data_IF_622671200450
#
_entry.id   IF_622671200450
#
_cell.length_a   1.000
_cell.length_b   1.000
_cell.length_c   1.000
_cell.angle_alpha   90.00
_cell.angle_beta   90.00
_cell.angle_gamma   90.00
#
_symmetry.space_group_name_H-M   'P 1'
#
loop_
_entity.id
_entity.type
_entity.pdbx_description
1 polymer ?
#
# COMPACT_ATOMS: atom_id res chain seq x y z
N UNK A 1 3.91 8.58 31.03
CA UNK A 1 3.36 7.38 31.25
C UNK A 1 2.40 7.47 29.59
N UNK A 2 2.80 5.96 29.17
CA UNK A 2 2.42 6.02 27.89
C UNK A 2 1.37 5.18 27.08
N UNK A 3 0.27 5.14 27.07
CA UNK A 3 -0.63 4.08 26.47
C UNK A 3 -0.67 4.02 24.98
N UNK A 4 -1.16 2.81 24.62
CA UNK A 4 -0.80 1.96 23.41
C UNK A 4 -2.62 1.88 23.32
N UNK A 5 -3.34 2.17 22.68
CA UNK A 5 -4.54 1.84 22.26
C UNK A 5 -4.89 1.34 20.70
N UNK A 6 -4.69 -0.59 20.35
CA UNK A 6 -5.19 -0.90 19.60
C UNK A 6 -6.68 -0.51 19.18
N UNK A 7 -6.99 -0.48 18.00
CA UNK A 7 -7.97 -0.37 16.69
C UNK A 7 -8.97 0.54 17.94
N UNK A 8 -8.24 1.83 18.14
CA UNK A 8 -9.14 2.83 18.48
C UNK A 8 -10.45 3.25 16.96
N UNK A 9 -11.44 2.96 17.20
CA UNK A 9 -12.27 3.78 16.56
C UNK A 9 -12.45 5.52 16.74
N UNK A 10 -13.15 6.04 15.35
CA UNK A 10 -13.51 7.61 15.48
C UNK A 10 -14.43 8.01 16.90
N UNK A 11 -14.25 7.40 17.33
CA UNK A 11 -15.46 7.70 19.00
C UNK A 11 -14.46 8.01 20.15
N UNK A 12 -13.50 6.60 19.89
CA UNK A 12 -12.35 6.70 20.93
C UNK A 12 -11.66 8.35 20.95
N UNK A 13 -11.10 7.91 18.98
CA UNK A 13 -10.32 9.24 18.91
C UNK A 13 -11.23 10.55 19.20
N UNK A 14 -12.39 10.74 19.26
CA UNK A 14 -12.85 11.89 19.26
C UNK A 14 -12.75 12.33 21.09
N UNK A 15 -12.53 11.36 21.93
CA UNK A 15 -13.46 11.19 23.23
C UNK A 15 -11.14 11.86 23.91
N UNK A 16 -10.05 11.26 23.08
CA UNK A 16 -8.90 11.28 23.09
C UNK A 16 -8.33 12.99 23.15
N UNK A 17 -9.13 13.37 21.72
CA UNK A 17 -9.44 14.75 21.32
C UNK A 17 -9.85 15.78 22.34
N UNK A 18 -10.66 15.40 22.91
CA UNK A 18 -11.63 16.35 24.11
C UNK A 18 -10.83 16.24 25.34
N UNK A 19 -10.11 14.93 25.22
CA UNK A 19 -9.14 14.81 26.64
C UNK A 19 -7.83 16.16 26.25
N UNK A 20 -7.40 16.15 25.12
CA UNK A 20 -6.34 17.69 24.64
C UNK A 20 -6.69 19.40 25.78
N UNK A 21 -7.78 19.61 25.97
CA UNK A 21 -8.25 20.61 26.63
C UNK A 21 -8.20 20.51 27.87
N UNK A 22 -8.21 19.40 28.65
CA UNK A 22 -8.29 19.69 29.93
C UNK A 22 -7.03 18.49 30.47
N UNK A 23 -5.85 18.61 29.34
CA UNK A 23 -4.41 18.28 30.11
C UNK A 23 -3.70 18.84 28.44
N UNK A 24 -3.26 19.77 28.54
CA UNK A 24 -2.50 20.75 27.31
C UNK A 24 -0.90 20.13 27.11
N UNK A 25 -0.87 18.84 27.98
CA UNK A 25 0.73 18.20 27.59
C UNK A 25 0.04 16.87 27.03
N UNK A 26 -0.80 16.77 26.79
CA UNK A 26 -1.50 15.36 25.89
C UNK A 26 -0.86 15.19 24.64
N UNK A 27 -0.29 14.41 24.50
CA UNK A 27 0.22 13.94 22.92
C UNK A 27 -0.34 12.99 22.35
N UNK A 28 -1.41 13.18 21.15
CA UNK A 28 -1.88 11.90 20.58
C UNK A 28 -1.10 11.78 19.37
N UNK A 29 -0.51 10.36 19.12
CA UNK A 29 0.32 10.13 17.46
C UNK A 29 -0.44 8.85 16.99
N UNK A 30 -1.14 9.14 15.76
CA UNK A 30 -1.96 8.36 15.01
C UNK A 30 -0.60 7.33 14.32
N UNK A 31 -0.70 6.00 14.54
CA UNK A 31 0.18 5.24 13.79
C UNK A 31 -0.50 4.56 12.28
N UNK A 32 -0.44 5.84 11.57
CA UNK A 32 -1.00 5.54 10.02
C UNK A 32 -0.11 4.26 9.24
N UNK A 33 -0.72 3.16 9.53
CA UNK A 33 0.43 1.79 8.58
C UNK A 33 0.43 2.18 6.98
N UNK A 34 -0.53 2.68 6.27
CA UNK A 34 -0.57 3.30 5.01
C UNK A 34 0.84 4.25 4.90
N UNK A 35 0.78 5.27 5.49
CA UNK A 35 1.66 5.93 5.77
C UNK A 35 3.47 5.73 6.07
N UNK A 36 3.51 4.36 6.90
CA UNK A 36 4.48 3.67 6.96
C UNK A 36 4.91 3.12 5.80
N UNK A 37 3.84 2.41 5.05
CA UNK A 37 4.42 2.03 3.64
C UNK A 37 4.58 2.93 2.39
N UNK A 38 4.45 4.15 2.48
CA UNK A 38 4.82 4.95 2.06
C UNK A 38 6.51 4.83 1.89
N UNK A 39 7.31 4.73 2.78
CA UNK A 39 9.01 5.15 3.49
C UNK A 39 8.97 3.38 3.27
N UNK A 40 8.38 2.29 2.34
CA UNK A 40 8.84 1.12 2.14
C UNK A 40 9.87 1.21 1.24
N UNK A 41 11.24 1.03 1.25
CA UNK A 41 12.29 0.76 0.48
C UNK A 41 11.97 -0.74 0.06
N UNK A 42 11.58 -1.09 -1.25
CA UNK A 42 12.10 -2.47 -1.89
C UNK A 42 13.00 -3.10 -1.83
N UNK A 43 13.41 -4.13 -0.92
CA UNK A 43 14.67 -5.24 -1.36
C UNK A 43 15.28 -5.81 -2.62
N UNK A 44 16.50 -4.95 -2.03
CA UNK A 44 17.24 -5.06 -3.77
C UNK A 44 16.76 -6.52 -4.88
N UNK A 45 16.61 -7.21 -3.99
CA UNK A 45 16.16 -8.71 -4.87
C UNK A 45 15.07 -8.25 -5.95
N UNK A 46 13.97 -7.89 -5.05
CA UNK A 46 12.60 -7.65 -5.71
C UNK A 46 12.43 -6.20 -6.74
N UNK A 47 13.25 -5.38 -6.00
CA UNK A 47 13.37 -3.80 -7.09
C UNK A 47 14.15 -4.73 -8.33
N UNK A 48 15.32 -5.55 -8.27
CA UNK A 48 16.24 -6.04 -9.63
C UNK A 48 14.92 -7.17 -10.62
N UNK A 49 14.16 -8.03 -10.05
CA UNK A 49 13.11 -8.22 -10.59
C UNK A 49 11.77 -7.75 -10.87
N UNK A 50 11.43 -6.78 -10.16
CA UNK A 50 10.32 -6.02 -10.92
C UNK A 50 10.91 -4.76 -11.87
N UNK A 51 12.38 -4.01 -11.77
CA UNK A 51 12.65 -3.66 -13.19
C UNK A 51 13.22 -4.28 -14.35
N UNK A 52 13.78 -5.83 -14.46
CA UNK A 52 13.78 -6.77 -15.20
C UNK A 52 12.13 -6.89 -15.50
N UNK A 53 10.95 -7.36 -15.22
CA UNK A 53 9.89 -7.36 -15.72
C UNK A 53 9.14 -6.22 -16.29
N UNK A 54 9.43 -4.88 -15.94
CA UNK A 54 9.39 -3.56 -16.59
C UNK A 54 9.67 -3.57 -18.15
N UNK A 55 11.12 -4.14 -18.04
CA UNK A 55 12.16 -3.84 -19.42
C UNK A 55 11.35 -4.86 -20.13
N UNK A 56 10.89 -5.73 -19.96
CA UNK A 56 10.45 -7.04 -20.79
C UNK A 56 9.29 -7.09 -21.34
N UNK A 57 8.19 -6.22 -20.66
CA UNK A 57 6.96 -5.78 -20.66
C UNK A 57 7.18 -4.43 -21.90
N UNK A 58 7.72 -3.61 -21.33
CA UNK A 58 8.33 -2.43 -22.26
C UNK A 58 9.22 -2.74 -24.01
N UNK A 59 9.71 -3.81 -23.64
CA UNK A 59 10.01 -4.80 -25.19
C UNK A 59 9.25 -5.13 -25.81
N UNK A 60 8.62 -5.91 -25.36
CA UNK A 60 7.20 -6.42 -25.81
C UNK A 60 5.99 -5.27 -26.17
N UNK A 61 5.81 -4.50 -25.35
CA UNK A 61 5.13 -3.20 -26.29
C UNK A 61 5.77 -2.74 -27.24
N UNK A 62 6.92 -2.07 -27.03
CA UNK A 62 7.47 -1.73 -28.70
C UNK A 62 7.76 -2.88 -29.81
N UNK A 63 7.81 -3.98 -29.43
CA UNK A 63 7.99 -5.03 -30.95
C UNK A 63 6.04 -5.10 -30.69
N UNK A 64 5.35 -4.64 -30.46
CA UNK A 64 4.26 -5.11 -30.89
C UNK A 64 3.54 -6.48 -30.29
N UNK A 65 4.11 -6.95 -29.22
CA UNK A 65 3.99 -8.48 -29.31
C UNK A 65 3.79 -8.74 -27.85
N UNK A 66 3.55 -7.52 -27.09
CA UNK A 66 2.86 -7.42 -25.97
C UNK A 66 1.19 -8.29 -26.22
N UNK A 67 0.62 -9.28 -25.19
CA UNK A 67 -0.88 -9.65 -25.81
C UNK A 67 -1.37 -8.58 -24.20
N UNK A 68 -2.55 -8.72 -25.35
CA UNK A 68 -3.88 -7.39 -24.88
C UNK A 68 -4.41 -8.90 -25.24
N UNK A 69 -5.71 -8.85 -23.93
CA UNK A 69 -6.98 -9.23 -24.27
C UNK A 69 -7.95 -8.11 -24.28
N UNK A 70 -8.86 -8.23 -25.25
CA UNK A 70 -10.13 -7.46 -25.38
C UNK A 70 -10.64 -7.65 -24.54
N UNK A 71 -10.99 -9.02 -23.68
CA UNK A 71 -12.34 -9.18 -22.59
C UNK A 71 -11.84 -10.63 -21.68
N UNK A 72 -12.04 -10.47 -20.55
CA UNK A 72 -12.13 -10.99 -19.26
C UNK A 72 -11.94 -12.89 -19.75
N UNK A 73 -13.22 -13.03 -20.72
CA UNK A 73 -12.94 -14.22 -21.36
C UNK A 73 -11.94 -14.55 -22.01
N UNK A 74 -11.44 -14.46 -22.48
CA UNK A 74 -9.87 -14.32 -23.27
C UNK A 74 -8.89 -14.46 -22.51
N UNK A 75 -8.45 -13.57 -21.51
CA UNK A 75 -8.25 -14.03 -20.13
C UNK A 75 -7.82 -15.25 -19.24
N UNK A 76 -9.26 -15.59 -19.21
CA UNK A 76 -9.62 -16.85 -18.65
C UNK A 76 -8.74 -17.35 -19.23
N UNK A 77 -9.74 -17.86 -20.61
CA UNK A 77 -9.02 -19.25 -21.53
C UNK A 77 -7.14 -19.39 -21.89
N UNK A 78 -6.57 -18.08 -21.39
CA UNK A 78 -4.92 -18.45 -21.07
C UNK A 78 -4.37 -18.72 -20.20
N UNK A 79 -5.59 -18.44 -18.99
CA UNK A 79 -4.61 -18.65 -17.84
C UNK A 79 -5.36 -20.42 -17.69
N UNK A 80 -6.28 -20.59 -18.09
CA UNK A 80 -6.96 -22.22 -17.99
C UNK A 80 -5.97 -23.41 -18.83
N UNK A 81 -5.21 -22.99 -20.03
CA UNK A 81 -4.72 -23.49 -20.92
C UNK A 81 -3.35 -23.93 -20.63
#
# INVERSE_FOLDING_TARGET
MTLIIENADSKVLGVLESLKAFNPKLKIQEECPICAAADYTLKPKAEKRLKKAIKEIESKRKKGTLKSFTSIEELRADLES
#
